data_IF_896204820758
#
_entry.id   IF_896204820758
#
_cell.length_a   1.000
_cell.length_b   1.000
_cell.length_c   1.000
_cell.angle_alpha   90.00
_cell.angle_beta   90.00
_cell.angle_gamma   90.00
#
_symmetry.space_group_name_H-M   'P 1'
#
loop_
_entity.id
_entity.type
_entity.pdbx_description
1 polymer ?
#
# COMPACT_ATOMS: atom_id res chain seq x y z
N UNK A 1 33.65 -41.78 -37.48
CA UNK A 1 33.81 -41.47 -35.88
C UNK A 1 32.13 -40.46 -35.84
N UNK A 2 31.25 -41.20 -35.55
CA UNK A 2 29.68 -40.93 -35.38
C UNK A 2 29.84 -39.76 -33.84
N UNK A 3 29.20 -38.86 -33.59
CA UNK A 3 29.63 -38.38 -32.71
C UNK A 3 27.80 -38.38 -32.20
N UNK A 4 27.77 -39.07 -30.78
CA UNK A 4 26.15 -38.97 -30.11
C UNK A 4 26.18 -37.94 -29.51
N UNK A 5 25.11 -36.81 -29.90
CA UNK A 5 24.70 -35.96 -29.01
C UNK A 5 23.84 -36.28 -27.73
N UNK A 6 24.12 -35.90 -26.54
CA UNK A 6 23.17 -36.22 -25.03
C UNK A 6 21.75 -35.19 -24.95
N UNK A 7 20.79 -35.56 -25.19
CA UNK A 7 19.93 -35.26 -24.64
C UNK A 7 19.31 -34.62 -23.44
N UNK A 8 19.24 -33.44 -22.93
CA UNK A 8 19.25 -33.19 -21.64
C UNK A 8 17.51 -33.10 -21.95
N UNK A 9 16.36 -33.82 -21.09
CA UNK A 9 15.22 -34.05 -20.38
C UNK A 9 15.38 -33.11 -19.70
N UNK A 10 15.04 -31.66 -19.00
CA UNK A 10 14.99 -31.05 -18.22
C UNK A 10 13.04 -31.27 -17.86
N UNK A 11 12.77 -32.71 -16.64
CA UNK A 11 11.49 -32.86 -16.33
C UNK A 11 11.81 -31.50 -15.24
N UNK A 12 10.72 -30.80 -15.75
CA UNK A 12 9.97 -29.45 -14.60
C UNK A 12 9.66 -30.48 -13.67
N UNK A 13 9.80 -30.09 -12.36
CA UNK A 13 8.89 -30.55 -11.19
C UNK A 13 7.51 -29.69 -11.50
N UNK A 14 6.11 -29.95 -11.80
CA UNK A 14 4.96 -29.32 -11.36
C UNK A 14 4.94 -29.46 -9.82
N UNK A 15 5.25 -28.98 -8.91
CA UNK A 15 4.94 -28.95 -7.77
C UNK A 15 3.51 -28.45 -7.98
N UNK A 16 2.88 -29.26 -7.18
CA UNK A 16 1.01 -28.74 -7.04
C UNK A 16 0.63 -27.59 -6.71
N UNK A 17 0.21 -27.06 -7.31
CA UNK A 17 -0.22 -25.24 -6.61
C UNK A 17 -0.73 -25.22 -5.56
N UNK A 18 -1.18 -26.70 -4.65
CA UNK A 18 -1.83 -26.28 -3.42
C UNK A 18 -1.23 -26.36 -2.25
N UNK A 19 0.09 -26.18 -2.62
CA UNK A 19 1.40 -26.00 -1.56
C UNK A 19 1.70 -24.52 -1.27
N UNK A 20 0.71 -23.52 -2.00
CA UNK A 20 0.81 -22.27 -1.34
C UNK A 20 -0.17 -21.90 -1.05
N UNK A 21 -0.75 -22.60 0.19
CA UNK A 21 -2.07 -21.86 0.76
C UNK A 21 -1.99 -20.90 2.12
N UNK A 22 -1.45 -19.50 1.40
CA UNK A 22 -0.99 -18.37 1.93
C UNK A 22 -2.62 -18.10 2.51
N UNK A 23 -2.78 -18.22 3.88
CA UNK A 23 -3.91 -17.85 4.58
C UNK A 23 -3.55 -16.60 4.80
N UNK A 24 -4.53 -15.64 4.18
CA UNK A 24 -5.22 -14.04 4.54
C UNK A 24 -5.19 -13.87 6.00
N UNK A 25 -4.00 -13.66 6.19
CA UNK A 25 -3.78 -12.92 8.21
C UNK A 25 -3.69 -11.50 7.85
N UNK A 26 -5.51 -10.76 8.18
CA UNK A 26 -5.45 -9.64 7.72
C UNK A 26 -4.77 -8.50 9.17
N UNK A 27 -3.59 -7.94 8.80
CA UNK A 27 -2.84 -7.07 9.47
C UNK A 27 -3.23 -5.64 9.26
N UNK A 28 -4.20 -5.22 10.52
CA UNK A 28 -3.61 -3.34 10.70
C UNK A 28 -2.24 -2.71 10.16
N UNK A 29 -2.51 -2.07 9.20
CA UNK A 29 -1.01 -1.06 9.36
C UNK A 29 -1.40 0.34 9.56
N UNK A 30 -0.81 0.43 10.95
CA UNK A 30 -0.71 2.16 11.07
C UNK A 30 0.23 2.89 10.34
N UNK A 31 -0.15 4.38 10.27
CA UNK A 31 0.29 5.34 9.66
C UNK A 31 -0.15 6.55 9.87
N UNK A 32 1.10 7.51 10.04
CA UNK A 32 1.16 8.77 10.05
C UNK A 32 1.94 9.40 9.08
N UNK A 33 0.87 10.44 8.98
CA UNK A 33 1.40 11.33 7.61
C UNK A 33 1.63 12.94 8.11
N UNK A 34 2.92 13.47 8.01
CA UNK A 34 2.79 14.79 7.66
C UNK A 34 2.79 15.42 6.53
N UNK A 35 1.90 16.59 6.52
CA UNK A 35 2.04 17.32 5.09
C UNK A 35 2.09 18.82 5.04
N UNK A 36 2.96 19.38 4.46
CA UNK A 36 3.10 20.25 4.18
C UNK A 36 3.21 21.09 2.56
N UNK A 37 2.25 22.17 2.47
CA UNK A 37 1.84 22.81 0.99
C UNK A 37 2.10 24.09 1.00
N UNK A 38 3.21 24.67 0.21
CA UNK A 38 3.41 26.34 0.22
C UNK A 38 3.47 26.26 -1.06
N UNK A 39 2.21 27.12 -1.20
CA UNK A 39 1.39 27.53 -2.50
C UNK A 39 1.68 29.37 -2.15
N UNK A 40 0.12 30.08 -2.40
CA UNK A 40 0.56 31.46 -1.88
C UNK A 40 0.17 31.66 -0.64
N UNK A 41 -0.51 30.65 0.10
CA UNK A 41 -0.15 30.17 1.38
C UNK A 41 -0.05 29.48 2.12
N UNK A 42 0.63 29.49 2.94
CA UNK A 42 1.56 27.61 3.59
C UNK A 42 0.28 27.21 4.55
N UNK A 43 0.53 26.02 4.51
CA UNK A 43 -0.63 24.88 5.29
C UNK A 43 0.66 23.76 5.73
N UNK A 44 0.63 23.12 7.16
CA UNK A 44 1.15 22.12 7.58
C UNK A 44 -0.38 21.10 8.31
N UNK A 45 0.08 19.81 8.18
CA UNK A 45 -1.07 18.92 8.57
C UNK A 45 -0.20 17.89 9.33
N UNK A 46 -0.68 17.14 10.50
CA UNK A 46 -0.41 15.86 10.89
C UNK A 46 -1.58 15.04 10.50
N UNK A 47 -1.72 13.83 9.94
CA UNK A 47 -3.25 12.95 10.07
C UNK A 47 -2.45 11.73 10.51
N UNK A 48 -3.31 11.15 11.15
CA UNK A 48 -3.09 9.50 12.22
C UNK A 48 -4.13 8.40 11.38
N UNK A 49 -3.97 7.45 10.89
CA UNK A 49 -4.47 6.50 10.41
C UNK A 49 -4.52 5.00 10.16
N UNK A 50 -4.91 4.24 9.79
CA UNK A 50 -4.84 2.93 9.66
C UNK A 50 -4.99 2.48 7.99
N UNK A 51 -4.51 1.42 7.35
CA UNK A 51 -4.95 0.79 6.59
C UNK A 51 -5.27 -0.66 6.86
N UNK A 52 -6.35 -1.23 6.37
CA UNK A 52 -6.66 -2.50 6.91
C UNK A 52 -6.94 -2.82 5.62
N UNK A 53 -6.59 -4.82 5.13
CA UNK A 53 -6.80 -5.08 4.33
C UNK A 53 -8.22 -5.96 4.46
N UNK A 54 -9.08 -5.87 3.47
CA UNK A 54 -10.45 -6.24 3.15
C UNK A 54 -10.73 -7.57 2.26
N UNK A 55 -9.78 -7.93 1.94
CA UNK A 55 -9.03 -9.27 1.01
C UNK A 55 -7.62 -9.49 0.87
N UNK A 56 -7.38 -10.53 -0.38
CA UNK A 56 -6.59 -10.47 -1.10
C UNK A 56 -5.76 -9.05 -1.88
N UNK A 57 -6.54 -8.63 -2.36
CA UNK A 57 -6.49 -7.88 -3.36
C UNK A 57 -6.93 -6.47 -3.20
N UNK A 58 -7.65 -6.10 -1.77
CA UNK A 58 -8.10 -4.99 -1.61
C UNK A 58 -7.93 -4.39 -0.05
N UNK A 59 -7.39 -3.10 -0.04
CA UNK A 59 -7.11 -2.25 1.22
C UNK A 59 -7.76 -1.21 1.28
N UNK A 60 -8.39 -1.05 2.34
CA UNK A 60 -9.10 0.56 2.52
C UNK A 60 -8.24 0.93 3.76
N UNK A 61 -7.86 2.38 3.34
CA UNK A 61 -7.49 2.99 4.52
C UNK A 61 -8.19 4.61 4.62
N UNK A 62 -8.09 4.47 6.34
CA UNK A 62 -8.90 6.03 7.04
C UNK A 62 -7.69 6.68 7.83
N UNK A 63 -7.51 7.63 7.45
CA UNK A 63 -6.93 8.99 8.18
C UNK A 63 -7.75 10.03 8.51
N UNK A 64 -7.58 10.28 10.27
CA UNK A 64 -7.86 11.83 9.81
C UNK A 64 -6.79 12.77 11.02
N UNK A 65 -6.94 14.47 10.97
CA UNK A 65 -5.52 14.95 11.37
C UNK A 65 -6.16 16.57 11.44
N UNK A 66 -5.17 17.03 12.08
CA UNK A 66 -5.55 18.71 11.98
C UNK A 66 -4.01 19.51 11.52
N UNK A 67 -4.37 20.37 11.38
CA UNK A 67 -3.48 21.42 10.62
C UNK A 67 -3.45 22.93 11.04
N UNK A 68 -2.37 23.59 10.47
CA UNK A 68 -2.80 25.00 10.06
C UNK A 68 -2.68 25.42 8.76
N UNK A 69 -3.15 26.62 8.55
CA UNK A 69 -2.91 26.87 6.79
C UNK A 69 -3.21 28.43 7.42
N UNK A 70 -1.77 29.05 6.74
CA UNK A 70 -1.94 30.62 6.60
C UNK A 70 -3.27 31.11 5.63
N UNK A 71 -3.41 32.17 6.05
CA UNK A 71 -4.52 32.96 5.55
C UNK A 71 -4.07 34.72 5.46
N UNK A 72 -5.38 35.53 4.49
CA UNK A 72 -5.54 36.95 4.71
C UNK A 72 -5.34 37.89 5.39
N UNK A 73 -6.14 36.72 6.71
CA UNK A 73 -6.96 37.37 8.07
C UNK A 73 -5.54 36.93 9.46
N UNK A 74 -4.91 35.39 8.79
CA UNK A 74 -3.63 34.87 9.81
C UNK A 74 -4.21 34.22 9.45
N UNK A 75 -3.56 33.24 10.54
CA UNK A 75 -3.78 32.14 10.56
C UNK A 75 -4.86 31.01 10.95
N UNK A 76 -5.20 30.14 10.50
CA UNK A 76 -6.69 29.16 10.84
C UNK A 76 -6.39 27.60 10.56
N UNK A 77 -7.19 27.15 12.02
CA UNK A 77 -6.96 25.70 11.94
C UNK A 77 -7.66 25.07 10.85
N UNK A 78 -7.19 24.06 10.55
CA UNK A 78 -7.92 22.40 9.84
C UNK A 78 -8.13 21.48 10.60
N UNK A 79 -9.38 21.03 9.61
CA UNK A 79 -9.22 19.64 9.99
C UNK A 79 -9.37 18.51 8.29
N UNK A 80 -8.85 17.51 8.46
CA UNK A 80 -8.95 16.51 7.50
C UNK A 80 -9.11 15.44 7.60
N UNK A 81 -9.97 14.36 6.98
CA UNK A 81 -10.28 13.02 6.46
C UNK A 81 -10.56 12.35 5.60
N UNK A 82 -9.32 11.86 5.22
CA UNK A 82 -9.15 10.83 4.53
C UNK A 82 -9.44 9.56 3.94
N UNK A 83 -10.01 9.29 2.53
CA UNK A 83 -10.37 7.79 2.64
C UNK A 83 -9.86 7.52 1.42
N UNK A 84 -9.34 6.14 1.45
CA UNK A 84 -8.93 5.53 0.59
C UNK A 84 -9.11 3.63 -0.01
N UNK A 85 -9.30 3.46 -1.21
CA UNK A 85 -9.24 2.04 -1.40
C UNK A 85 -8.32 1.63 -2.65
N UNK A 86 -7.27 1.07 -2.28
CA UNK A 86 -6.25 0.40 -3.11
C UNK A 86 -6.80 -1.09 -3.56
N UNK A 87 -6.15 -1.28 -4.51
CA UNK A 87 -6.78 -2.62 -5.67
C UNK A 87 -5.04 -3.07 -6.15
N UNK A 88 -4.81 -4.30 -5.30
CA UNK A 88 -3.52 -4.30 -5.86
C UNK A 88 -3.51 -5.30 -7.19
N UNK A 89 -2.48 -5.16 -7.95
CA UNK A 89 -2.71 -6.06 -8.83
C UNK A 89 -1.51 -7.29 -8.65
N UNK A 90 -0.57 -7.37 -7.94
CA UNK A 90 -0.34 -8.75 -6.89
C UNK A 90 0.08 -8.15 -5.64
N UNK A 91 -0.47 -9.51 -5.03
CA UNK A 91 -1.04 -9.11 -3.85
C UNK A 91 0.26 -9.91 -2.65
N UNK A 92 0.82 -10.80 -3.24
CA UNK A 92 2.00 -10.63 -2.57
C UNK A 92 3.62 -10.39 -2.08
N UNK A 93 3.37 -8.94 -2.87
CA UNK A 93 4.33 -7.88 -3.28
C UNK A 93 4.65 -7.11 -2.10
N UNK A 94 3.35 -6.83 -1.44
CA UNK A 94 3.81 -6.06 0.05
C UNK A 94 4.51 -5.78 0.95
#
# INVERSE_FOLDING_TARGET
MRARGIVVLLLGCTAPLHAQQIGFAPRVQHEVRVEAAMARYGSAAVLVGANVPMGYYVRTGLAAGGGVADGPDGMVRSLRLDGTVRFLLDPFAE
#
